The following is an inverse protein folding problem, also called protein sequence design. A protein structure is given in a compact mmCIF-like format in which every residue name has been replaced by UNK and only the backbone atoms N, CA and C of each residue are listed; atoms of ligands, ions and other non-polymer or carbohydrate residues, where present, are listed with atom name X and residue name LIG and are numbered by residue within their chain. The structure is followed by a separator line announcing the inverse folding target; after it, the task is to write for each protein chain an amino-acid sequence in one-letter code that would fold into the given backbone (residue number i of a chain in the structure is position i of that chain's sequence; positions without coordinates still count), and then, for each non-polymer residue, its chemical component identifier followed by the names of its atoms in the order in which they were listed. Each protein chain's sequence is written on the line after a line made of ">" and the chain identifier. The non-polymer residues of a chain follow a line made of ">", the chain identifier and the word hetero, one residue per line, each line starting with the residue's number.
data_IF_762194742880
#
_entry.id   IF_762194742880
#
_cell.length_a   1.000
_cell.length_b   1.000
_cell.length_c   1.000
_cell.angle_alpha   90.00
_cell.angle_beta   90.00
_cell.angle_gamma   90.00
#
_symmetry.space_group_name_H-M   'P 1'
#
loop_
_entity.id
_entity.type
_entity.pdbx_description
1 polymer ?
#
# COMPACT_ATOMS: atom_id res chain seq x y z
N UNK A 1 -53.51 63.34 -34.86
CA UNK A 1 -53.84 62.69 -33.87
C UNK A 1 -52.50 61.89 -33.42
N UNK A 2 -51.77 62.17 -32.32
CA UNK A 2 -50.59 61.67 -32.14
C UNK A 2 -50.64 61.31 -29.86
N UNK A 3 -51.21 59.80 -29.66
CA UNK A 3 -51.26 59.78 -28.16
C UNK A 3 -49.85 59.48 -27.79
N UNK A 4 -49.48 60.58 -26.51
CA UNK A 4 -48.69 60.77 -25.69
C UNK A 4 -48.64 59.89 -24.38
N UNK A 5 -47.61 58.77 -24.11
CA UNK A 5 -47.77 58.20 -22.91
C UNK A 5 -47.41 58.96 -21.72
N UNK A 6 -47.57 58.75 -20.66
CA UNK A 6 -47.92 59.07 -19.05
C UNK A 6 -46.82 58.98 -18.11
N UNK A 7 -45.98 59.89 -17.82
CA UNK A 7 -44.60 59.64 -17.00
C UNK A 7 -45.39 59.32 -15.90
N UNK A 8 -44.77 58.38 -15.58
CA UNK A 8 -44.98 57.67 -13.69
C UNK A 8 -43.75 58.48 -13.06
N UNK A 9 -43.98 58.83 -11.94
CA UNK A 9 -43.10 59.30 -10.81
C UNK A 9 -42.29 58.08 -10.22
N UNK A 10 -41.21 58.42 -9.84
CA UNK A 10 -39.79 57.62 -9.30
C UNK A 10 -39.89 58.34 -8.02
N UNK A 11 -40.58 57.79 -6.96
CA UNK A 11 -39.55 58.82 -5.11
C UNK A 11 -38.79 57.89 -4.80
N UNK A 12 -37.73 58.89 -4.90
CA UNK A 12 -36.20 58.37 -4.07
C UNK A 12 -36.67 58.07 -2.69
N UNK A 13 -36.30 57.75 -2.41
CA UNK A 13 -35.88 57.08 -0.93
C UNK A 13 -34.49 57.28 -0.41
N UNK A 14 -34.31 57.58 0.16
CA UNK A 14 -32.57 58.34 0.67
C UNK A 14 -32.54 57.52 1.78
N UNK A 15 -31.85 56.74 1.84
CA UNK A 15 -30.73 55.85 2.42
C UNK A 15 -29.70 56.28 3.77
N UNK A 16 -29.60 56.68 4.84
CA UNK A 16 -28.90 57.40 5.11
C UNK A 16 -27.77 55.76 5.98
N UNK A 17 -26.42 55.90 5.37
CA UNK A 17 -25.63 54.90 5.86
C UNK A 17 -24.53 55.19 7.12
N UNK A 18 -25.11 54.11 8.13
CA UNK A 18 -24.37 54.64 9.39
C UNK A 18 -23.24 53.71 9.46
N UNK A 19 -22.11 54.63 9.09
CA UNK A 19 -21.10 53.72 9.02
C UNK A 19 -20.96 53.34 10.83
N UNK A 20 -20.96 52.02 10.63
CA UNK A 20 -20.02 51.58 12.22
C UNK A 20 -19.23 51.11 11.72
N UNK A 21 -17.70 51.51 12.62
CA UNK A 21 -16.37 50.89 12.50
C UNK A 21 -16.19 49.61 13.40
N UNK A 22 -16.09 48.60 12.83
CA UNK A 22 -16.02 46.91 13.62
C UNK A 22 -14.73 46.87 13.45
N UNK A 23 -14.12 47.03 14.83
CA UNK A 23 -12.41 45.94 14.77
C UNK A 23 -12.51 44.69 14.53
N UNK A 24 -12.46 44.03 13.05
CA UNK A 24 -12.47 42.86 13.09
C UNK A 24 -11.46 41.96 13.47
N UNK A 25 -11.85 41.29 14.76
CA UNK A 25 -10.77 39.75 14.51
C UNK A 25 -10.53 39.35 13.67
N UNK A 26 -9.67 39.03 13.43
CA UNK A 26 -9.39 37.87 12.49
C UNK A 26 -9.31 36.32 13.44
N UNK A 27 -10.47 35.74 13.42
CA UNK A 27 -10.89 34.52 13.89
C UNK A 27 -11.20 33.66 12.67
N UNK A 28 -10.27 33.01 12.31
CA UNK A 28 -10.52 31.95 11.01
C UNK A 28 -11.75 31.23 11.56
N UNK A 29 -12.77 32.12 10.94
CA UNK A 29 -13.81 30.30 10.99
C UNK A 29 -13.75 29.81 10.06
N UNK A 30 -13.52 27.94 10.53
CA UNK A 30 -13.62 27.21 10.05
C UNK A 30 -15.30 26.92 9.72
N UNK A 31 -15.17 27.13 8.03
CA UNK A 31 -16.68 26.80 7.09
C UNK A 31 -16.93 25.64 8.17
N UNK A 32 -18.31 25.38 8.16
CA UNK A 32 -18.73 23.76 8.97
C UNK A 32 -18.76 23.23 7.86
N UNK A 33 -18.43 22.18 8.13
CA UNK A 33 -18.05 20.52 7.32
C UNK A 33 -19.50 21.03 6.60
N UNK A 34 -19.37 20.23 5.48
CA UNK A 34 -20.93 19.66 5.09
C UNK A 34 -21.17 18.21 5.08
N UNK A 35 -22.21 17.89 5.40
CA UNK A 35 -21.95 16.52 6.06
C UNK A 35 -23.04 16.04 4.57
N UNK A 36 -21.95 14.34 3.94
CA UNK A 36 -23.01 14.29 2.81
C UNK A 36 -23.23 12.92 3.20
N UNK A 37 -23.84 11.59 2.18
CA UNK A 37 -24.28 10.33 2.45
C UNK A 37 -22.73 9.75 2.81
N UNK A 38 -22.86 8.77 3.62
CA UNK A 38 -21.48 8.07 4.44
C UNK A 38 -20.60 7.12 2.71
N UNK A 39 -22.04 6.95 1.65
CA UNK A 39 -21.23 6.20 0.81
C UNK A 39 -20.52 7.35 -0.60
N UNK A 40 -20.40 8.57 -0.36
CA UNK A 40 -19.60 9.61 -1.24
C UNK A 40 -18.89 10.20 -0.62
N UNK A 41 -18.90 10.41 0.79
CA UNK A 41 -18.10 11.05 1.97
C UNK A 41 -16.55 11.01 1.68
N UNK A 42 -15.65 11.84 1.20
CA UNK A 42 -14.14 12.56 1.60
C UNK A 42 -13.97 12.17 2.63
N UNK A 43 -14.44 11.78 3.58
CA UNK A 43 -13.77 11.46 5.38
C UNK A 43 -15.07 10.90 6.17
N UNK A 44 -14.88 10.43 7.20
CA UNK A 44 -15.50 10.10 8.06
C UNK A 44 -16.03 11.29 8.91
N UNK A 45 -15.48 12.90 9.07
CA UNK A 45 -16.47 14.11 9.35
C UNK A 45 -17.76 14.43 8.22
N UNK A 46 -16.91 14.16 7.19
CA UNK A 46 -18.19 13.92 5.84
C UNK A 46 -19.21 13.55 6.06
N UNK A 47 -19.36 12.08 6.47
CA UNK A 47 -20.05 11.36 6.72
C UNK A 47 -21.53 11.68 7.73
N UNK A 48 -20.77 12.66 8.64
CA UNK A 48 -21.25 13.13 9.91
C UNK A 48 -21.08 12.55 11.10
N UNK A 49 -19.72 11.99 10.93
CA UNK A 49 -19.02 11.18 12.35
C UNK A 49 -18.84 9.93 11.96
N UNK A 50 -17.86 9.53 12.75
CA UNK A 50 -17.57 7.45 12.71
C UNK A 50 -18.93 6.98 12.51
N UNK A 51 -19.48 7.39 13.99
CA UNK A 51 -20.93 6.13 14.27
C UNK A 51 -22.12 6.44 13.34
N UNK A 52 -22.02 7.15 12.17
CA UNK A 52 -22.90 7.70 10.70
C UNK A 52 -22.29 6.40 9.88
N UNK A 53 -20.79 6.35 9.65
CA UNK A 53 -20.04 5.37 8.51
C UNK A 53 -20.28 4.35 9.06
N UNK A 54 -20.45 3.93 10.95
CA UNK A 54 -20.18 2.90 10.82
C UNK A 54 -21.55 2.56 11.06
N UNK A 55 -22.94 3.03 11.53
CA UNK A 55 -24.13 2.29 11.00
C UNK A 55 -24.40 2.18 9.78
N UNK A 56 -23.84 3.46 8.58
CA UNK A 56 -24.18 2.99 7.15
C UNK A 56 -23.21 1.76 6.38
N UNK A 57 -22.26 1.34 6.82
CA UNK A 57 -20.89 0.08 6.93
C UNK A 57 -21.73 -1.09 7.39
N UNK A 58 -22.47 -0.89 8.30
CA UNK A 58 -22.61 -1.96 8.86
C UNK A 58 -24.69 -2.89 7.86
N UNK A 59 -25.17 -1.33 7.71
CA UNK A 59 -26.31 -1.75 6.66
C UNK A 59 -25.90 -2.43 5.44
N UNK A 60 -24.75 -1.79 4.91
CA UNK A 60 -24.46 -2.89 3.83
C UNK A 60 -23.91 -4.10 4.08
N UNK A 61 -23.50 -4.46 5.17
CA UNK A 61 -23.26 -5.64 5.76
C UNK A 61 -21.98 -6.90 5.39
N UNK A 62 -21.58 -6.07 4.43
CA UNK A 62 -20.19 -6.65 4.00
C UNK A 62 -18.86 -6.13 2.82
N UNK A 63 -18.33 -6.69 3.00
CA UNK A 63 -16.88 -5.71 2.45
C UNK A 63 -16.33 -6.83 1.17
N UNK A 64 -16.02 -6.59 -0.23
CA UNK A 64 -15.71 -7.45 -1.16
C UNK A 64 -13.98 -6.88 -1.02
N UNK A 65 -12.87 -7.78 -1.12
CA UNK A 65 -11.65 -8.10 -1.20
C UNK A 65 -11.51 -8.69 -2.05
N UNK A 66 -10.07 -8.31 -2.43
CA UNK A 66 -9.14 -9.52 -3.38
C UNK A 66 -7.68 -9.24 -2.85
N UNK A 67 -7.24 -10.39 -3.19
CA UNK A 67 -5.70 -10.91 -3.30
C UNK A 67 -5.12 -10.33 -1.49
N UNK A 68 -6.03 -9.89 -0.69
CA UNK A 68 -5.75 -9.92 1.20
C UNK A 68 -5.31 -11.70 1.52
N UNK A 69 -4.08 -11.69 0.96
CA UNK A 69 -3.42 -13.19 1.45
C UNK A 69 -3.53 -13.23 2.93
N UNK A 70 -4.42 -13.97 3.77
CA UNK A 70 -4.22 -14.20 5.15
C UNK A 70 -3.28 -13.83 6.21
N UNK A 71 -1.85 -14.67 5.44
CA UNK A 71 -0.99 -14.52 6.34
C UNK A 71 0.18 -13.03 5.85
N UNK A 72 -0.40 -12.51 4.46
CA UNK A 72 0.48 -11.22 4.18
C UNK A 72 0.48 -10.11 4.67
N UNK A 73 1.37 -9.56 5.97
CA UNK A 73 1.25 -8.50 6.28
C UNK A 73 0.14 -8.46 7.74
N UNK A 74 -0.42 -9.68 8.14
CA UNK A 74 -1.18 -9.85 9.49
C UNK A 74 -2.42 -9.52 8.80
N UNK A 75 -3.22 -9.87 7.30
CA UNK A 75 -4.20 -9.74 6.78
C UNK A 75 -5.47 -10.22 7.69
N UNK A 76 -4.73 -11.90 8.17
CA UNK A 76 -6.10 -12.56 8.84
C UNK A 76 -6.22 -12.18 10.20
N UNK A 77 -5.32 -11.49 10.78
CA UNK A 77 -5.82 -10.91 12.17
C UNK A 77 -6.45 -9.78 12.00
N UNK A 78 -6.43 -8.72 10.61
CA UNK A 78 -7.44 -7.72 10.76
C UNK A 78 -8.75 -7.73 10.15
N UNK A 79 -8.70 -8.76 9.48
CA UNK A 79 -10.08 -9.33 8.80
C UNK A 79 -11.06 -9.82 9.91
N UNK A 80 -10.35 -10.44 10.78
CA UNK A 80 -10.80 -11.40 11.90
C UNK A 80 -11.50 -10.12 13.17
N UNK A 81 -10.01 -9.01 13.40
CA UNK A 81 -10.29 -7.85 14.64
C UNK A 81 -11.62 -7.37 13.70
N UNK A 82 -11.85 -7.18 12.24
CA UNK A 82 -12.73 -5.46 11.91
C UNK A 82 -13.50 -6.75 11.69
N UNK A 83 -14.29 -8.04 11.02
CA UNK A 83 -15.56 -8.74 11.52
C UNK A 83 -15.61 -8.49 12.77
N UNK A 84 -15.19 -9.03 13.79
CA UNK A 84 -15.48 -8.80 15.23
C UNK A 84 -16.03 -7.58 15.76
N UNK A 85 -15.60 -6.54 15.13
CA UNK A 85 -15.41 -5.58 15.64
C UNK A 85 -16.76 -4.71 15.36
N UNK A 86 -17.01 -4.93 14.24
CA UNK A 86 -18.02 -4.25 13.37
C UNK A 86 -19.26 -5.22 13.27
N UNK A 87 -18.40 -6.21 12.88
CA UNK A 87 -20.45 -7.50 12.76
C UNK A 87 -20.61 -7.51 11.08
N UNK A 88 -19.54 -7.20 10.14
CA UNK A 88 -19.26 -7.05 8.76
C UNK A 88 -18.64 -8.01 7.86
N UNK A 89 -19.26 -8.54 7.55
CA UNK A 89 -18.60 -9.93 6.60
C UNK A 89 -17.22 -9.22 5.71
N UNK A 90 -16.26 -9.96 5.56
CA UNK A 90 -15.66 -9.98 4.48
C UNK A 90 -15.49 -10.99 3.64
N UNK A 91 -15.72 -10.76 2.25
CA UNK A 91 -15.44 -11.56 1.17
C UNK A 91 -14.47 -11.33 0.37
N UNK A 92 -13.25 -12.15 0.21
CA UNK A 92 -11.95 -11.70 -0.21
C UNK A 92 -11.49 -13.03 -0.94
N UNK A 93 -11.86 -12.29 -2.54
CA UNK A 93 -11.53 -13.46 -3.83
C UNK A 93 -10.62 -13.31 -3.93
N UNK A 94 -9.64 -14.05 -4.89
CA UNK A 94 -8.47 -14.43 -5.55
C UNK A 94 -7.47 -13.98 -4.84
N UNK A 95 -6.98 -14.57 -3.38
CA UNK A 95 -6.11 -13.84 -2.62
C UNK A 95 -4.67 -14.32 -2.71
N UNK A 96 -4.02 -14.75 -3.45
CA UNK A 96 -2.83 -14.89 -4.69
C UNK A 96 -2.63 -13.95 -5.81
N UNK A 97 -3.82 -13.31 -5.94
CA UNK A 97 -3.34 -12.14 -6.88
C UNK A 97 -2.63 -11.45 -6.70
N UNK A 98 -1.91 -10.43 -7.64
CA UNK A 98 -1.07 -9.11 -7.78
C UNK A 98 -1.66 -7.94 -8.31
N UNK A 99 -0.81 -6.52 -7.99
CA UNK A 99 -1.43 -5.50 -7.71
C UNK A 99 -1.77 -5.07 -8.82
N UNK A 100 -1.35 -5.71 -10.07
CA UNK A 100 -2.03 -5.48 -11.35
C UNK A 100 -3.23 -6.45 -11.15
N UNK A 101 -3.58 -7.60 -10.79
CA UNK A 101 -4.87 -8.38 -11.08
C UNK A 101 -5.60 -7.37 -10.06
N UNK A 102 -5.92 -7.12 -9.10
CA UNK A 102 -6.48 -5.91 -8.45
C UNK A 102 -7.11 -5.11 -9.55
N UNK A 103 -6.13 -4.13 -9.90
CA UNK A 103 -6.61 -3.11 -11.32
C UNK A 103 -7.45 -3.52 -12.10
N UNK A 104 -7.29 -5.18 -12.51
CA UNK A 104 -8.04 -5.37 -13.73
C UNK A 104 -9.44 -6.26 -13.29
N UNK A 105 -9.76 -6.74 -11.78
CA UNK A 105 -10.80 -7.30 -11.33
C UNK A 105 -11.58 -5.71 -10.91
N UNK A 106 -11.06 -4.93 -10.52
CA UNK A 106 -12.03 -3.65 -10.34
C UNK A 106 -12.26 -2.96 -12.09
N UNK A 107 -11.65 -3.69 -13.03
CA UNK A 107 -12.35 -2.84 -14.63
C UNK A 107 -13.22 -3.82 -14.44
N UNK A 108 -12.92 -5.37 -14.87
CA UNK A 108 -13.82 -6.06 -15.41
C UNK A 108 -14.90 -6.46 -14.19
N UNK A 109 -15.34 -5.95 -13.25
CA UNK A 109 -16.36 -6.56 -12.74
C UNK A 109 -16.81 -5.30 -12.55
N UNK A 110 -16.68 -3.94 -12.82
CA UNK A 110 -17.41 -2.30 -12.89
C UNK A 110 -18.48 -2.63 -12.84
N UNK A 111 -19.51 -2.25 -11.86
CA UNK A 111 -21.57 -2.60 -11.35
C UNK A 111 -21.80 -3.74 -11.08
N UNK A 112 -20.74 -4.64 -11.08
CA UNK A 112 -21.41 -6.18 -10.04
C UNK A 112 -20.85 -5.71 -8.69
N UNK A 113 -22.71 -6.45 -7.99
CA UNK A 113 -22.78 -6.39 -7.23
C UNK A 113 -21.27 -7.21 -6.06
N UNK A 114 -20.08 -7.89 -6.92
CA UNK A 114 -19.45 -8.69 -6.51
C UNK A 114 -17.86 -7.95 -6.70
N UNK A 115 -17.73 -6.92 -7.38
CA UNK A 115 -16.56 -5.83 -7.67
C UNK A 115 -15.98 -5.92 -6.06
N UNK A 116 -14.38 -5.96 -6.28
CA UNK A 116 -13.69 -5.60 -4.80
C UNK A 116 -14.06 -4.03 -4.52
N UNK A 117 -14.51 -3.65 -3.58
CA UNK A 117 -14.78 -2.62 -2.58
C UNK A 117 -13.41 -1.43 -2.07
N UNK A 118 -12.23 -2.80 -2.13
CA UNK A 118 -11.51 -1.52 -1.31
C UNK A 118 -9.60 -2.81 -1.81
N UNK A 119 -8.74 -1.84 -2.20
CA UNK A 119 -7.36 -2.64 -2.66
C UNK A 119 -6.07 -2.36 -2.19
N UNK A 120 -5.34 -3.34 -2.21
CA UNK A 120 -3.74 -3.18 -1.57
C UNK A 120 -2.53 -3.38 -2.12
N UNK A 121 -2.59 -2.01 -2.84
CA UNK A 121 -1.68 -2.02 -3.79
C UNK A 121 -0.03 -1.59 -3.90
N UNK A 122 1.05 -2.23 -4.71
CA UNK A 122 2.51 -1.73 -4.52
C UNK A 122 2.51 -0.22 -4.91
N UNK A 123 3.01 0.42 -4.56
CA UNK A 123 2.80 1.88 -4.88
C UNK A 123 2.64 2.75 -5.92
N UNK A 124 3.66 1.98 -6.73
CA UNK A 124 3.74 2.09 -8.46
C UNK A 124 2.17 1.93 -8.74
N UNK A 125 1.47 1.18 -8.58
CA UNK A 125 -0.17 0.31 -9.14
C UNK A 125 -0.60 1.36 -8.48
N UNK A 126 -0.38 1.67 -7.39
CA UNK A 126 -1.70 2.55 -6.76
C UNK A 126 -1.99 3.53 -7.67
N UNK A 127 -0.34 4.46 -7.91
CA UNK A 127 -0.36 5.59 -8.77
C UNK A 127 -1.13 5.54 -9.87
N UNK A 128 -0.79 4.68 -10.94
CA UNK A 128 -1.34 4.19 -12.22
C UNK A 128 -2.79 3.91 -12.10
N UNK A 129 -3.32 3.47 -11.40
CA UNK A 129 -4.85 3.31 -10.76
C UNK A 129 -5.35 4.77 -10.66
N UNK A 130 -4.76 5.83 -9.65
CA UNK A 130 -5.36 6.74 -9.47
C UNK A 130 -5.09 8.07 -10.67
N UNK A 131 -4.27 7.99 -11.53
CA UNK A 131 -3.89 8.39 -12.87
C UNK A 131 -4.79 7.82 -13.56
N UNK A 132 -5.83 6.87 -13.58
CA UNK A 132 -6.26 6.47 -14.38
C UNK A 132 -7.52 6.36 -14.26
N UNK A 133 -7.99 7.43 -12.71
CA UNK A 133 -9.42 7.51 -12.35
C UNK A 133 -10.21 6.59 -11.73
N UNK A 134 -9.52 5.55 -11.33
CA UNK A 134 -10.16 3.78 -10.59
C UNK A 134 -10.46 3.78 -9.45
N UNK A 135 -9.62 5.23 -8.38
CA UNK A 135 -10.02 5.43 -7.06
C UNK A 135 -10.67 6.58 -6.51
N UNK A 136 -11.78 5.85 -5.34
CA UNK A 136 -12.50 7.06 -4.93
C UNK A 136 -11.50 7.71 -4.17
N UNK A 137 -11.69 8.87 -3.88
CA UNK A 137 -10.88 9.72 -2.80
C UNK A 137 -11.56 9.78 -1.90
N UNK A 138 -10.24 9.21 -0.23
CA UNK A 138 -10.71 9.07 1.11
C UNK A 138 -10.16 9.76 1.76
N UNK A 139 -9.97 10.30 3.12
CA UNK A 139 -9.42 10.65 3.79
C UNK A 139 -9.65 10.24 5.25
N UNK A 140 -8.81 9.20 6.02
CA UNK A 140 -8.76 8.74 7.01
C UNK A 140 -8.68 10.05 8.03
N UNK A 141 -9.15 9.69 9.31
CA UNK A 141 -8.80 10.14 10.29
C UNK A 141 -7.59 10.82 10.78
N UNK A 142 -7.05 9.95 10.58
CA UNK A 142 -5.43 9.94 10.63
C UNK A 142 -4.57 10.46 9.73
N UNK A 143 -5.03 10.90 8.53
CA UNK A 143 -4.31 11.95 6.94
C UNK A 143 -3.62 12.09 7.80
N UNK A 144 -3.26 13.64 8.40
CA UNK A 144 -2.07 14.44 8.90
C UNK A 144 -1.10 13.47 9.66
N UNK A 145 -1.32 12.50 9.93
CA UNK A 145 -0.64 12.02 10.64
C UNK A 145 0.60 11.05 9.78
N UNK A 146 -0.44 10.67 8.26
CA UNK A 146 0.53 9.98 7.37
C UNK A 146 1.32 10.94 6.84
N UNK A 147 2.80 10.84 6.64
CA UNK A 147 3.82 11.27 5.79
C UNK A 147 3.18 12.09 4.56
N UNK A 148 3.65 13.03 3.80
CA UNK A 148 3.22 13.59 2.84
C UNK A 148 3.47 13.08 1.57
N UNK A 149 4.46 12.25 1.77
CA UNK A 149 5.18 11.14 0.66
C UNK A 149 4.61 10.03 0.47
N UNK A 150 3.97 9.96 1.48
CA UNK A 150 3.61 8.07 1.77
C UNK A 150 1.58 8.22 1.77
N UNK A 151 0.67 9.39 0.82
CA UNK A 151 -0.44 9.40 0.23
C UNK A 151 -0.67 10.50 -0.79
N UNK A 152 -1.44 9.69 -1.59
CA UNK A 152 -1.64 10.99 -2.85
C UNK A 152 -2.48 11.92 -1.92
N UNK A 153 -1.99 13.36 -2.81
CA UNK A 153 -2.93 14.53 -2.35
C UNK A 153 -3.90 14.81 -2.61
N UNK A 154 -4.97 14.16 -3.43
CA UNK A 154 -6.03 14.28 -3.70
C UNK A 154 -6.75 13.46 -2.80
N UNK A 155 -6.30 12.53 -2.24
CA UNK A 155 -6.67 11.54 -0.89
C UNK A 155 -7.23 10.00 -2.04
N UNK A 156 -6.50 9.91 -2.78
CA UNK A 156 -7.02 8.54 -3.93
C UNK A 156 -6.59 7.38 -3.25
N UNK A 157 -5.13 7.68 -2.59
CA UNK A 157 -4.76 6.35 -1.63
C UNK A 157 -3.88 7.15 -0.61
N UNK A 158 -3.57 5.96 0.24
CA UNK A 158 -2.45 6.10 1.14
C UNK A 158 -1.85 4.93 1.72
N UNK A 159 -0.29 5.28 2.05
CA UNK A 159 0.46 3.98 2.83
C UNK A 159 0.00 3.29 3.87
N UNK A 160 0.02 2.12 4.17
CA UNK A 160 -0.88 1.90 5.04
C UNK A 160 0.63 0.86 6.19
N UNK A 161 1.46 0.75 5.45
CA UNK A 161 2.69 -0.73 6.07
C UNK A 161 3.53 -0.81 5.02
N UNK A 162 4.15 -1.02 5.11
CA UNK A 162 5.31 -1.59 4.75
C UNK A 162 6.66 -2.53 5.01
N UNK A 163 7.72 -2.59 4.28
CA UNK A 163 9.06 -3.33 4.42
C UNK A 163 10.38 -2.91 3.52
N UNK A 164 11.23 -3.69 4.19
CA UNK A 164 12.42 -3.45 3.42
C UNK A 164 12.71 -4.86 2.22
N UNK A 165 13.48 -5.03 1.15
CA UNK A 165 13.72 -5.90 0.50
C UNK A 165 14.45 -6.98 1.27
N UNK A 166 14.60 -8.09 1.46
CA UNK A 166 15.57 -8.96 2.17
C UNK A 166 15.74 -9.94 1.43
N UNK A 167 16.64 -10.54 1.62
CA UNK A 167 17.01 -12.29 1.46
C UNK A 167 17.16 -13.24 2.22
N UNK A 168 15.74 -13.73 2.18
CA UNK A 168 15.52 -15.24 2.98
C UNK A 168 16.29 -16.51 2.43
N UNK A 169 16.30 -17.38 3.53
CA UNK A 169 17.88 -18.10 3.12
C UNK A 169 17.42 -19.38 3.92
N UNK A 170 17.74 -20.73 3.65
CA UNK A 170 17.66 -21.92 4.63
C UNK A 170 18.95 -22.46 4.87
N UNK A 171 19.24 -21.91 6.31
CA UNK A 171 20.91 -22.28 6.46
C UNK A 171 20.83 -23.90 6.52
N UNK A 172 20.02 -25.04 6.86
CA UNK A 172 20.20 -26.74 6.75
C UNK A 172 20.56 -26.60 5.29
N UNK A 173 19.96 -25.87 4.17
CA UNK A 173 20.34 -26.70 2.56
C UNK A 173 21.49 -25.58 1.84
N UNK A 174 21.64 -24.57 2.58
CA UNK A 174 22.54 -23.30 1.85
C UNK A 174 23.73 -23.48 2.81
N UNK A 175 25.25 -23.54 2.43
CA UNK A 175 26.39 -23.64 3.29
C UNK A 175 26.59 -22.39 3.92
N UNK A 176 26.52 -20.80 2.92
CA UNK A 176 26.48 -20.12 3.60
C UNK A 176 25.34 -19.33 3.06
N UNK A 177 24.43 -18.55 3.68
CA UNK A 177 23.61 -17.75 3.14
C UNK A 177 23.89 -16.06 2.77
N UNK A 178 23.53 -15.65 1.43
CA UNK A 178 23.98 -14.53 0.97
C UNK A 178 23.85 -13.62 1.76
N UNK A 179 24.00 -12.23 1.97
CA UNK A 179 23.79 -11.01 2.73
C UNK A 179 23.84 -9.81 1.95
N UNK A 180 24.35 -9.73 0.35
CA UNK A 180 24.18 -9.03 -0.48
C UNK A 180 23.98 -9.11 -1.81
N UNK A 181 23.25 -8.65 -2.73
CA UNK A 181 23.34 -9.13 -4.14
C UNK A 181 24.31 -9.79 -5.10
N UNK A 182 25.65 -9.23 -4.55
CA UNK A 182 26.42 -9.53 -5.20
C UNK A 182 26.82 -11.07 -4.82
N UNK A 183 26.49 -11.43 -3.63
CA UNK A 183 26.49 -12.60 -3.25
C UNK A 183 25.71 -13.30 -4.02
N UNK A 184 24.69 -13.38 -4.28
CA UNK A 184 23.78 -13.97 -5.23
C UNK A 184 24.04 -14.49 -6.51
N UNK A 185 25.51 -13.84 -7.22
CA UNK A 185 25.96 -14.22 -8.38
C UNK A 185 26.93 -15.28 -8.34
N UNK A 186 27.26 -15.82 -6.88
CA UNK A 186 28.04 -16.87 -6.83
C UNK A 186 27.80 -18.51 -7.38
N UNK A 187 28.73 -18.75 -7.36
CA UNK A 187 28.00 -20.85 -8.23
C UNK A 187 27.38 -21.32 -7.58
N UNK A 188 27.55 -21.31 -6.15
CA UNK A 188 27.03 -22.45 -5.31
C UNK A 188 25.58 -22.10 -5.00
N UNK A 189 24.74 -20.76 -5.89
CA UNK A 189 23.47 -20.35 -5.47
C UNK A 189 22.82 -21.21 -6.66
N UNK A 190 23.33 -22.16 -7.55
CA UNK A 190 22.81 -22.69 -8.80
C UNK A 190 21.30 -23.02 -8.84
N UNK A 191 20.10 -22.39 -9.22
CA UNK A 191 19.06 -23.20 -9.46
C UNK A 191 17.98 -22.23 -7.80
N UNK A 192 18.96 -21.69 -6.99
CA UNK A 192 17.71 -21.33 -5.49
C UNK A 192 17.46 -19.88 -5.78
N UNK A 193 18.11 -19.08 -6.35
CA UNK A 193 17.50 -18.05 -6.12
C UNK A 193 15.97 -17.51 -6.69
N UNK A 194 14.98 -17.45 -5.97
CA UNK A 194 13.79 -17.49 -6.47
C UNK A 194 12.95 -15.96 -6.34
N UNK A 195 12.30 -15.01 -6.76
CA UNK A 195 11.50 -13.62 -6.26
C UNK A 195 10.38 -14.39 -6.46
N UNK A 196 9.78 -13.44 -5.28
CA UNK A 196 8.18 -13.17 -4.85
C UNK A 196 7.26 -12.56 -6.12
N UNK A 197 6.96 -13.80 -7.01
CA UNK A 197 6.20 -13.20 -8.47
C UNK A 197 7.00 -12.46 -9.13
N UNK A 198 6.19 -11.63 -10.21
CA UNK A 198 6.80 -11.37 -11.70
C UNK A 198 6.73 -9.54 -11.37
N UNK A 199 8.24 -9.03 -11.46
CA UNK A 199 8.02 -7.74 -11.29
C UNK A 199 7.73 -6.61 -12.59
N UNK A 200 6.72 -7.19 -13.54
CA UNK A 200 5.87 -6.59 -14.24
C UNK A 200 4.56 -6.51 -13.87
N UNK A 201 4.17 -6.98 -12.13
CA UNK A 201 2.71 -7.49 -12.10
C UNK A 201 2.73 -7.03 -10.57
N UNK A 202 3.72 -7.89 -10.14
CA UNK A 202 4.00 -7.97 -8.81
C UNK A 202 4.89 -6.85 -7.79
N UNK A 203 4.30 -6.36 -6.73
CA UNK A 203 4.93 -5.05 -5.86
C UNK A 203 6.19 -5.94 -5.45
N UNK A 204 6.53 -6.64 -4.98
CA UNK A 204 7.13 -7.58 -3.84
C UNK A 204 8.43 -7.51 -4.95
N UNK A 205 8.32 -8.29 -5.94
CA UNK A 205 9.16 -8.24 -7.37
C UNK A 205 9.73 -7.21 -7.80
N UNK A 206 9.00 -6.26 -8.22
CA UNK A 206 9.11 -4.82 -8.51
C UNK A 206 10.42 -4.23 -7.31
N UNK A 207 10.62 -4.07 -6.22
CA UNK A 207 10.55 -3.48 -5.51
C UNK A 207 12.48 -4.18 -5.13
N UNK A 208 12.12 -6.02 -5.73
CA UNK A 208 13.07 -6.77 -5.54
C UNK A 208 14.18 -5.95 -6.90
N UNK A 209 13.63 -6.02 -7.99
CA UNK A 209 13.98 -5.07 -8.93
C UNK A 209 15.07 -3.62 -8.69
N UNK A 210 14.07 -2.75 -7.99
CA UNK A 210 14.84 -1.68 -7.81
C UNK A 210 15.97 -1.47 -6.73
N UNK A 211 16.03 -2.61 -5.93
CA UNK A 211 17.32 -3.01 -5.00
C UNK A 211 18.42 -3.63 -5.54
N UNK A 212 18.30 -4.69 -6.64
CA UNK A 212 19.02 -5.37 -7.59
C UNK A 212 20.06 -3.70 -7.93
N UNK A 213 18.82 -2.49 -8.77
CA UNK A 213 19.13 -1.28 -9.43
C UNK A 213 20.40 -0.79 -8.37
N UNK A 214 20.08 -0.43 -7.29
CA UNK A 214 20.55 0.16 -6.41
C UNK A 214 21.98 -0.60 -6.00
N UNK A 215 21.92 -1.76 -5.72
CA UNK A 215 23.38 -2.73 -5.46
C UNK A 215 23.98 -2.74 -6.87
N UNK A 216 23.88 -2.70 -8.06
CA UNK A 216 24.07 -2.03 -8.97
C UNK A 216 25.10 -1.01 -9.90
N UNK A 217 24.80 0.04 -9.19
CA UNK A 217 25.11 1.48 -9.81
C UNK A 217 24.03 2.47 -10.45
N UNK A 218 22.76 1.62 -10.42
CA UNK A 218 21.39 2.35 -10.60
C UNK A 218 21.05 3.19 -9.52
N UNK A 219 19.65 3.97 -9.77
CA UNK A 219 19.40 4.98 -8.69
C UNK A 219 17.85 5.30 -8.90
N UNK A 220 16.82 5.84 -7.93
CA UNK A 220 15.23 6.04 -8.15
C UNK A 220 15.00 6.67 -9.65
N UNK A 221 16.20 6.80 -10.65
CA UNK A 221 16.20 7.40 -11.58
C UNK A 221 16.22 6.06 -12.98
N UNK A 222 17.08 5.24 -12.26
CA UNK A 222 17.43 4.53 -13.24
C UNK A 222 17.59 2.84 -12.93
N UNK A 223 16.13 2.20 -13.57
CA UNK A 223 15.81 0.62 -12.84
C UNK A 223 16.93 0.13 -13.61
N UNK A 224 17.20 -0.14 -14.98
CA UNK A 224 18.01 -0.96 -15.35
C UNK A 224 18.93 -1.48 -15.26
N UNK A 225 19.99 -1.38 -14.59
CA UNK A 225 21.02 -2.50 -13.74
C UNK A 225 20.50 -3.26 -12.94
N UNK A 226 18.94 -3.33 -12.37
CA UNK A 226 18.51 -4.08 -12.00
C UNK A 226 17.55 -5.26 -12.97
N UNK A 227 16.96 -5.05 -13.49
CA UNK A 227 17.16 -5.74 -14.96
C UNK A 227 18.03 -6.77 -15.13
N UNK A 228 19.45 -5.78 -15.48
CA UNK A 228 20.76 -6.45 -15.77
C UNK A 228 21.03 -7.40 -15.24
N UNK A 229 21.28 -7.10 -14.07
CA UNK A 229 21.11 -8.13 -12.69
C UNK A 229 20.48 -9.55 -12.93
N UNK A 230 19.37 -9.39 -13.20
CA UNK A 230 18.48 -10.94 -12.69
C UNK A 230 19.11 -11.33 -14.48
N UNK A 231 18.95 -10.58 -15.15
CA UNK A 231 19.54 -11.16 -16.88
C UNK A 231 20.51 -12.52 -16.32
N UNK A 232 21.45 -11.60 -15.64
CA UNK A 232 22.70 -12.14 -15.08
C UNK A 232 22.54 -13.04 -14.49
N UNK A 233 22.02 -13.06 -13.47
CA UNK A 233 21.30 -14.03 -12.43
C UNK A 233 20.71 -15.48 -13.43
N UNK A 234 20.57 -14.96 -14.34
CA UNK A 234 19.99 -16.20 -14.96
C UNK A 234 20.43 -16.56 -15.78
N UNK A 235 21.71 -16.22 -16.46
CA UNK A 235 22.64 -16.47 -17.63
C UNK A 235 23.81 -17.32 -16.84
N UNK A 236 24.06 -17.36 -15.32
CA UNK A 236 25.14 -17.65 -14.45
C UNK A 236 24.35 -18.87 -14.24
N UNK A 237 22.97 -19.44 -14.41
CA UNK A 237 21.85 -20.25 -13.96
C UNK A 237 21.67 -20.41 -12.14
N UNK A 238 21.36 -19.39 -11.54
CA UNK A 238 20.88 -19.37 -9.99
C UNK A 238 19.45 -19.04 -10.22
N UNK A 239 19.28 -18.42 -11.13
CA UNK A 239 17.95 -17.53 -10.72
C UNK A 239 16.89 -18.73 -11.06
N UNK A 240 15.98 -19.10 -9.89
CA UNK A 240 15.03 -19.89 -9.81
C UNK A 240 13.60 -19.65 -10.14
N UNK A 241 12.51 -19.76 -11.11
CA UNK A 241 11.76 -19.53 -11.21
C UNK A 241 10.04 -19.48 -10.69
N UNK A 242 10.73 -20.53 -9.69
CA UNK A 242 9.51 -20.77 -8.84
C UNK A 242 9.67 -19.83 -7.67
N UNK A 243 8.30 -19.82 -7.01
CA UNK A 243 7.08 -18.72 -6.57
C UNK A 243 7.52 -18.92 -4.76
N UNK A 244 8.50 -18.61 -4.09
CA UNK A 244 8.80 -19.04 -2.57
C UNK A 244 7.19 -18.98 -1.69
N UNK A 245 7.01 -19.73 -1.28
CA UNK A 245 6.08 -19.87 0.08
C UNK A 245 6.64 -20.84 0.67
N UNK A 246 5.83 -21.19 1.81
CA UNK A 246 6.15 -21.89 3.22
C UNK A 246 6.77 -23.69 2.41
N UNK A 247 5.43 -24.24 1.62
CA UNK A 247 5.93 -25.56 1.07
C UNK A 247 6.67 -25.31 0.52
N UNK A 248 6.82 -24.72 -0.77
CA UNK A 248 8.23 -24.92 -1.69
C UNK A 248 9.55 -24.55 -0.99
N UNK A 249 9.28 -23.55 -0.19
CA UNK A 249 10.56 -23.69 1.11
C UNK A 249 11.15 -24.67 1.88
N UNK A 250 9.43 -25.25 2.50
CA UNK A 250 9.81 -27.00 3.05
C UNK A 250 10.32 -27.92 2.33
N UNK A 251 9.84 -27.99 1.13
CA UNK A 251 10.58 -28.94 -0.06
C UNK A 251 12.21 -28.73 -0.41
N UNK A 252 12.53 -27.46 0.07
CA UNK A 252 13.80 -27.43 -0.88
C UNK A 252 13.82 -26.87 -2.09
N UNK A 253 12.64 -26.49 -2.81
CA UNK A 253 12.84 -25.98 -3.99
C UNK A 253 12.69 -24.39 -4.16
N UNK A 254 12.32 -23.74 -2.92
CA UNK A 254 13.38 -22.12 -3.56
C UNK A 254 14.14 -22.08 -2.00
N UNK A 255 15.09 -22.32 -1.94
CA UNK A 255 15.63 -22.42 -0.63
C UNK A 255 16.66 -20.94 -0.22
N UNK A 256 16.13 -20.31 -1.12
CA UNK A 256 16.40 -18.80 -0.84
C UNK A 256 15.56 -17.83 -2.05
N UNK A 257 15.20 -16.57 -0.91
CA UNK A 257 14.20 -15.77 -1.62
C UNK A 257 14.29 -14.66 -1.61
N UNK A 258 14.13 -13.37 -2.46
CA UNK A 258 14.33 -12.74 -2.66
C UNK A 258 13.03 -11.76 -2.35
N UNK A 259 12.41 -10.76 -1.43
CA UNK A 259 11.26 -10.15 -0.63
C UNK A 259 10.96 -9.42 0.39
N UNK A 260 9.95 -9.11 0.47
CA UNK A 260 10.20 -8.52 1.98
C UNK A 260 10.21 -8.95 2.79
N UNK A 261 11.11 -8.43 3.96
CA UNK A 261 11.38 -8.61 5.31
C UNK A 261 10.20 -9.19 5.91
N UNK A 262 9.36 -8.86 6.02
CA UNK A 262 8.16 -9.15 6.97
C UNK A 262 7.70 -10.55 5.95
N UNK A 263 7.70 -10.78 4.75
CA UNK A 263 7.38 -11.77 4.61
C UNK A 263 8.71 -13.40 4.85
N UNK A 264 9.39 -12.76 4.52
CA UNK A 264 10.77 -13.48 5.28
C UNK A 264 10.67 -13.86 6.39
N UNK A 265 10.79 -13.11 7.57
CA UNK A 265 9.76 -13.40 8.99
C UNK A 265 8.73 -13.73 9.26
N UNK A 266 7.98 -13.95 8.41
CA UNK A 266 6.51 -14.87 8.38
C UNK A 266 7.23 -16.00 8.39
N UNK A 267 7.86 -16.39 7.24
CA UNK A 267 8.91 -18.02 6.99
C UNK A 267 9.19 -18.53 7.96
N UNK A 268 10.21 -17.32 8.76
CA UNK A 268 10.30 -18.12 10.06
C UNK A 268 9.55 -18.76 11.03
N UNK A 269 8.74 -18.09 11.46
CA UNK A 269 7.48 -18.70 12.14
C UNK A 269 6.98 -19.91 11.38
N UNK A 270 6.38 -19.58 10.47
CA UNK A 270 5.57 -20.96 10.19
C UNK A 270 6.31 -22.16 9.37
N UNK A 271 7.98 -22.02 9.33
CA UNK A 271 8.84 -23.11 9.08
C UNK A 271 9.33 -24.21 10.41
N UNK A 272 8.44 -23.08 11.51
CA UNK A 272 8.74 -23.97 12.92
C UNK A 272 8.09 -25.20 13.11
N UNK A 273 8.98 -26.26 13.48
CA UNK A 273 9.01 -27.49 13.72
C UNK A 273 9.24 -28.32 11.98
N UNK A 274 9.92 -27.55 11.05
CA UNK A 274 10.36 -28.28 9.80
C UNK A 274 11.80 -28.42 10.22
N UNK A 275 12.90 -28.88 9.07
CA UNK A 275 14.02 -29.17 9.22
C UNK A 275 14.33 -27.83 8.47
N UNK A 276 13.70 -27.13 8.10
CA UNK A 276 14.18 -25.54 7.70
C UNK A 276 14.46 -24.53 8.73
N UNK A 277 15.95 -24.39 8.37
CA UNK A 277 16.23 -23.16 9.61
C UNK A 277 16.57 -21.54 8.43
N UNK A 278 15.29 -20.69 8.47
CA UNK A 278 15.46 -19.61 7.52
C UNK A 278 16.28 -18.67 8.38
N UNK A 279 17.14 -17.97 7.83
CA UNK A 279 17.30 -16.60 8.04
C UNK A 279 17.29 -15.64 6.94
N UNK A 280 17.20 -14.55 7.54
CA UNK A 280 16.39 -13.17 7.07
C UNK A 280 17.70 -12.25 7.46
N UNK A 281 18.29 -11.61 5.96
CA UNK A 281 18.90 -10.32 6.10
C UNK A 281 18.53 -9.35 4.80
N UNK A 282 18.60 -8.21 5.11
CA UNK A 282 18.91 -6.98 4.31
C UNK A 282 19.32 -6.89 3.67
N UNK A 283 19.84 -7.02 2.32
CA UNK A 283 21.16 -6.59 1.87
C UNK A 283 21.53 -5.10 1.96
N UNK A 284 23.20 -5.20 2.35
CA UNK A 284 23.63 -3.77 2.35
C UNK A 284 24.29 -2.83 1.66
N UNK A 285 24.05 -3.66 0.32
CA UNK A 285 24.63 -3.34 -0.88
C UNK A 285 23.27 -2.63 -1.80
N UNK A 286 22.10 -3.21 -1.21
CA UNK A 286 20.92 -2.80 -2.32
C UNK A 286 19.33 -2.64 -1.07
N UNK A 287 19.45 -1.25 -0.52
CA UNK A 287 18.45 -1.38 0.43
C UNK A 287 17.56 -0.60 -0.13
N UNK A 288 16.79 -1.16 -0.25
CA UNK A 288 14.95 -0.09 -0.72
C UNK A 288 13.86 -1.04 0.26
N UNK A 289 13.60 0.28 0.61
CA UNK A 289 12.06 0.10 1.08
C UNK A 289 10.63 0.48 0.43
N UNK A 290 9.50 0.26 0.93
CA UNK A 290 8.20 0.42 -0.04
C UNK A 290 7.22 -0.40 0.78
N UNK A 291 6.04 0.77 0.74
CA UNK A 291 4.62 0.48 1.58
C UNK A 291 3.61 0.22 0.37
N UNK A 292 2.81 -0.30 0.65
CA UNK A 292 1.43 -0.44 0.23
C UNK A 292 0.49 0.25 0.68
N UNK A 293 0.12 0.61 -0.63
CA UNK A 293 -1.13 1.93 -0.67
C UNK A 293 -2.48 0.90 -0.50
N UNK A 294 -3.43 1.74 0.27
CA UNK A 294 -4.68 1.20 0.85
C UNK A 294 -5.63 2.19 -0.29
N UNK A 295 -6.47 1.80 -1.35
CA UNK A 295 -7.41 2.59 -1.87
C UNK A 295 -8.89 2.27 -2.19
N UNK A 296 -9.61 2.72 -2.09
CA UNK A 296 -11.14 2.37 -2.72
C UNK A 296 -11.81 2.00 -3.91
N UNK A 297 -12.33 1.35 -4.72
CA UNK A 297 -12.42 1.06 -5.86
C UNK A 297 -13.45 2.30 -5.82
N UNK A 298 -13.60 2.98 -6.79
CA UNK A 298 -14.47 4.14 -7.85
C UNK A 298 -15.99 3.65 -7.51
N UNK A 299 -15.75 2.23 -8.11
CA UNK A 299 -17.20 1.93 -8.24
C UNK A 299 -17.61 0.60 -7.19
N UNK A 300 -17.29 0.50 -6.17
CA UNK A 300 -17.34 0.18 -4.78
C UNK A 300 -18.95 -0.37 -4.18
N UNK A 301 -19.18 -2.07 -4.86
CA UNK A 301 -20.30 -1.94 -4.34
C UNK A 301 -20.97 -1.54 -2.27
N UNK A 302 -20.07 -1.69 -1.59
CA UNK A 302 -20.41 -1.53 -0.66
C UNK A 302 -19.40 0.01 0.32
N UNK A 303 -19.35 0.92 -0.41
CA UNK A 303 -18.70 2.45 -0.02
C UNK A 303 -18.26 3.06 1.09
N UNK A 304 -19.24 2.27 1.67
CA UNK A 304 -19.53 2.63 3.29
C UNK A 304 -18.10 1.88 4.15
N UNK A 305 -19.03 0.72 3.85
CA UNK A 305 -17.73 -0.91 4.50
C UNK A 305 -16.37 -0.31 4.07
N UNK A 306 -15.73 -0.38 2.68
CA UNK A 306 -15.16 0.37 2.27
C UNK A 306 -14.09 1.58 2.94
N UNK A 307 -14.66 2.54 3.31
CA UNK A 307 -14.72 3.71 4.16
C UNK A 307 -14.10 3.23 5.48
N UNK A 308 -15.01 2.41 6.37
CA UNK A 308 -14.70 2.50 7.14
C UNK A 308 -13.63 0.82 7.51
N UNK A 309 -13.21 0.48 6.78
CA UNK A 309 -12.29 -0.75 6.56
C UNK A 309 -11.14 0.13 6.48
N UNK A 310 -10.97 1.50 6.08
CA UNK A 310 -10.04 1.84 5.59
C UNK A 310 -9.09 2.53 6.95
N UNK A 311 -10.47 3.27 7.74
CA UNK A 311 -10.28 3.93 9.01
C UNK A 311 -10.03 3.05 9.80
N UNK A 312 -10.43 1.55 10.08
CA UNK A 312 -9.65 0.44 10.77
C UNK A 312 -8.23 0.12 10.56
N UNK A 313 -8.20 -0.13 9.41
CA UNK A 313 -6.26 -0.23 9.05
C UNK A 313 -5.54 1.26 9.38
N UNK A 314 -5.87 2.46 9.67
CA UNK A 314 -5.47 3.50 9.90
C UNK A 314 -5.54 3.99 11.13
N UNK A 315 -6.14 3.26 12.09
CA UNK A 315 -6.49 3.24 13.42
C UNK A 315 -5.07 2.23 14.16
N UNK A 316 -5.20 2.90 15.61
CA UNK A 316 -3.29 2.28 16.20
C UNK A 316 -3.82 0.70 16.00
N UNK A 317 -5.38 0.05 16.34
CA UNK A 317 -5.81 -1.31 16.75
C UNK A 317 -4.96 -1.55 15.27
N UNK A 318 -5.25 -1.17 13.91
CA UNK A 318 -4.70 -2.04 12.90
C UNK A 318 -3.69 -2.01 12.53
N UNK A 319 -2.99 -0.54 13.05
CA UNK A 319 -1.54 -0.42 12.71
C UNK A 319 -0.37 -1.36 13.54
N UNK A 320 -0.82 -1.82 14.97
CA UNK A 320 -0.15 -2.24 15.57
C UNK A 320 -0.28 -3.78 15.53
N UNK A 321 -1.53 -3.98 15.20
CA UNK A 321 -1.92 -5.73 14.10
C UNK A 321 -1.01 -5.78 13.28
N UNK A 322 -0.58 -4.82 12.42
CA UNK A 322 0.69 -4.69 11.22
C UNK A 322 1.77 -5.51 12.18
N UNK A 323 2.28 -4.87 13.19
CA UNK A 323 3.35 -5.63 13.86
C UNK A 323 3.70 -6.73 14.18
N UNK A 324 2.08 -7.55 14.39
CA UNK A 324 2.10 -9.25 14.44
C UNK A 324 2.66 -9.94 12.95
N UNK A 325 2.36 -9.03 12.18
CA UNK A 325 3.09 -9.70 10.72
C UNK A 325 4.11 -9.08 10.21
N UNK A 326 5.27 -8.62 11.05
CA UNK A 326 6.49 -8.02 10.73
C UNK A 326 6.38 -6.85 9.96
N UNK A 327 5.47 -6.60 9.63
CA UNK A 327 5.51 -5.04 8.77
C UNK A 327 5.08 -3.99 9.47
N UNK A 328 6.14 -3.24 9.02
CA UNK A 328 6.34 -1.48 9.19
C UNK A 328 5.31 -0.93 9.37
N UNK A 329 4.20 -0.16 10.58
CA UNK A 329 3.06 0.69 10.12
C UNK A 329 3.44 1.66 9.69
N UNK A 330 2.86 2.39 8.52
CA UNK A 330 3.12 3.90 8.25
C UNK A 330 3.17 5.01 9.68
N UNK A 331 2.39 4.87 10.70
CA UNK A 331 2.46 6.12 11.45
C UNK A 331 3.16 5.35 13.01
N UNK A 332 4.34 4.21 12.02
CA UNK A 332 4.92 4.28 13.33
C UNK A 332 5.98 4.88 13.88
N UNK A 333 6.36 5.92 13.56
CA UNK A 333 7.15 7.13 14.25
C UNK A 333 5.92 8.01 15.53
N UNK A 334 4.88 8.21 14.49
CA UNK A 334 4.26 8.91 15.56
C UNK A 334 3.22 7.82 16.59
N UNK A 335 3.53 7.15 16.10
CA UNK A 335 2.66 5.79 17.71
C UNK A 335 3.64 5.83 18.66
N UNK A 336 4.80 5.84 18.32
CA UNK A 336 6.11 5.98 19.36
C UNK A 336 6.28 6.58 20.32
N UNK A 337 5.91 8.39 19.54
CA UNK A 337 6.22 9.13 19.72
C UNK A 337 4.84 9.67 21.13
N UNK A 338 3.71 8.89 20.40
CA UNK A 338 2.51 9.37 21.28
C UNK A 338 2.11 8.10 22.78
N UNK A 339 3.10 7.07 22.71
CA UNK A 339 2.93 6.01 23.37
C UNK A 339 2.19 5.31 23.14
N UNK A 340 1.74 4.85 21.79
CA UNK A 340 0.62 3.94 21.72
C UNK A 340 1.20 2.83 20.65
N UNK A 341 2.58 2.86 20.02
CA UNK A 341 2.84 1.65 19.29
C UNK A 341 3.03 0.17 20.46
N UNK A 342 2.82 -0.33 20.14
CA UNK A 342 3.65 -1.68 20.66
C UNK A 342 4.95 -1.82 20.45
N UNK A 343 5.39 -1.89 21.39
CA UNK A 343 6.79 -1.65 21.48
C UNK A 343 7.46 -2.63 21.92
N UNK A 344 6.96 -4.02 22.09
CA UNK A 344 7.57 -5.82 22.42
C UNK A 344 7.58 -6.07 20.87
N UNK A 345 6.12 -5.95 19.90
CA UNK A 345 6.20 -6.26 18.73
C UNK A 345 7.18 -5.61 17.58
N UNK A 346 7.33 -4.27 17.79
CA UNK A 346 7.85 -3.16 16.83
C UNK A 346 9.57 -4.02 16.92
N UNK A 347 9.95 -3.91 18.48
CA UNK A 347 11.22 -4.82 18.90
C UNK A 347 11.90 -5.84 18.01
N UNK A 348 11.08 -6.82 17.57
CA UNK A 348 10.89 -7.62 16.10
C UNK A 348 11.42 -7.33 15.21
N UNK A 349 10.86 -5.99 14.91
CA UNK A 349 12.12 -6.19 13.38
C UNK A 349 13.20 -5.89 12.85
N UNK A 350 13.92 -6.40 12.07
CA UNK A 350 15.34 -6.56 11.75
C UNK A 350 15.40 -4.74 11.73
N UNK A 351 16.81 -4.37 12.84
CA UNK A 351 17.26 -3.07 12.29
C UNK A 351 18.28 -2.58 11.18
N UNK A 352 17.72 -2.04 10.39
CA UNK A 352 18.27 -1.31 9.16
C UNK A 352 19.51 -0.07 9.47
N UNK A 353 20.31 -0.67 8.55
CA UNK A 353 21.70 -0.03 9.10
C UNK A 353 21.39 1.33 7.50
N UNK A 354 21.87 2.59 7.79
CA UNK A 354 21.69 3.57 6.92
C UNK A 354 20.53 5.08 7.15
N UNK A 355 19.72 4.67 8.62
CA UNK A 355 19.04 6.14 9.11
C UNK A 355 17.24 5.44 8.09
N UNK A 356 16.51 6.00 8.03
CA UNK A 356 15.16 6.50 7.77
C UNK A 356 15.18 5.97 6.25
N UNK A 357 14.49 5.33 5.75
CA UNK A 357 14.12 4.83 4.09
C UNK A 357 13.82 5.78 3.44
N UNK A 358 14.94 5.70 2.49
CA UNK A 358 14.26 6.78 1.34
C UNK A 358 13.33 6.48 0.41
N UNK A 359 12.37 6.95 -0.08
CA UNK A 359 11.22 6.27 -0.98
C UNK A 359 11.49 7.19 -2.42
N UNK A 360 11.06 6.37 -3.95
CA UNK A 360 11.52 7.04 -5.05
C UNK A 360 10.50 7.93 -4.93
N UNK A 361 9.77 9.02 -5.79
CA UNK A 361 8.73 9.90 -6.62
C UNK A 361 8.05 9.13 -7.13
N UNK A 362 7.07 9.30 -7.05
CA UNK A 362 5.68 8.85 -8.29
C UNK A 362 6.30 8.97 -9.42
N UNK A 363 6.94 9.57 -10.06
CA UNK A 363 7.41 9.90 -11.37
C UNK A 363 8.24 8.92 -11.64
N UNK A 364 9.24 8.67 -10.84
CA UNK A 364 10.09 8.18 -10.76
C UNK A 364 9.34 6.15 -10.51
N UNK A 365 8.68 5.76 -9.69
CA UNK A 365 8.04 4.60 -9.76
C UNK A 365 7.59 4.80 -11.10
N UNK A 366 7.05 5.38 -11.60
CA UNK A 366 6.37 5.12 -13.12
C UNK A 366 6.89 5.02 -14.33
N UNK A 367 8.00 5.78 -13.94
CA UNK A 367 8.92 5.36 -14.97
C UNK A 367 9.75 4.50 -14.90
N UNK A 368 9.97 3.67 -13.85
CA UNK A 368 10.54 2.15 -13.43
C UNK A 368 9.97 0.95 -13.72
N UNK A 369 8.47 1.32 -13.15
CA UNK A 369 7.03 0.09 -13.72
C UNK A 369 7.06 -0.26 -15.35
N UNK A 370 7.44 1.60 -15.36
CA UNK A 370 6.92 1.08 -17.24
C UNK A 370 8.54 0.32 -18.07
N UNK A 371 9.85 0.53 -18.01
CA UNK A 371 10.99 0.34 -18.10
C UNK A 371 11.49 -0.88 -17.66
N UNK A 372 10.85 -1.96 -16.46
CA UNK A 372 10.62 -3.02 -15.73
C UNK A 372 9.39 -4.08 -17.23
N UNK A 373 8.44 -3.44 -17.16
CA UNK A 373 7.54 -4.02 -18.50
C UNK A 373 7.80 -3.74 -19.94
N UNK A 374 8.50 -3.18 -20.21
CA UNK A 374 9.37 -3.14 -21.40
C UNK A 374 10.66 -4.37 -21.77
N UNK A 375 11.28 -4.04 -20.70
CA UNK A 375 12.55 -4.76 -20.67
C UNK A 375 12.66 -6.28 -20.22
N UNK A 376 11.46 -6.60 -19.26
CA UNK A 376 11.54 -7.89 -17.84
C UNK A 376 11.85 -9.08 -18.89
N UNK A 377 10.94 -9.19 -19.63
CA UNK A 377 10.53 -10.51 -20.61
C UNK A 377 11.44 -10.84 -21.33
N UNK A 378 11.83 -9.85 -22.50
CA UNK A 378 13.25 -9.88 -23.01
C UNK A 378 14.88 -10.13 -22.48
N UNK A 379 14.86 -9.83 -21.25
CA UNK A 379 16.00 -10.08 -20.21
C UNK A 379 16.10 -11.32 -19.84
N UNK A 380 15.34 -11.95 -19.22
CA UNK A 380 14.80 -12.98 -18.73
C UNK A 380 14.32 -14.63 -19.24
N UNK A 381 13.19 -14.41 -20.48
CA UNK A 381 13.09 -15.46 -21.56
C UNK A 381 13.67 -15.23 -22.66
N UNK A 382 14.07 -14.23 -23.17
CA UNK A 382 14.98 -14.07 -24.41
C UNK A 382 16.09 -15.09 -24.52
#
# INVERSE_FOLDING_TARGET
>A
MVDLPRMRAVTLATCLCVAALGLGACGGENEPVRVVAPAVAGSAEEAGGMDALVAAAKKEGTLHTTTLLRHWANYGGLMDGFEKKYGIEIVNSNPFGSSQEEIEDIRRSRGEANAPDVLDLGDAFAQSAAREGLLAPYRVAAWDSVPPNQKDPAGAWFNSYGGYVAIGCDDNRVDVCPVSFADLLKPEYRGMVALNGNPTTAGSAFGAVYAAALANGGSFDDIQPGIDFFAKLDDVGNYNRGNPNPEAIARGETPISIEWDFLNLRHVDELRGTDVRWKVSIPFDGSFSQYYAQAINKHAPHPAAARLWLEYLASTEGQNLRLSGYARPVLMDVMAKDGTLDEEKAARLPTVEGGPPVFPSDAQLSKALRVVRENWSDAIDG
#
